data_IF_170327572261
#
_entry.id   IF_170327572261
#
_cell.length_a   1.000
_cell.length_b   1.000
_cell.length_c   1.000
_cell.angle_alpha   90.00
_cell.angle_beta   90.00
_cell.angle_gamma   90.00
#
_symmetry.space_group_name_H-M   'P 1'
#
loop_
_entity.id
_entity.type
_entity.pdbx_description
1 polymer ?
#
# COMPACT_ATOMS: atom_id res chain seq x y z
N UNK A 1 -11.26 -13.10 28.50
CA UNK A 1 -11.24 -13.18 27.13
C UNK A 1 -9.50 -13.51 26.72
N UNK A 2 -9.28 -14.99 25.81
CA UNK A 2 -7.88 -15.14 25.70
C UNK A 2 -7.68 -14.13 24.92
N UNK A 3 -6.51 -13.67 24.63
CA UNK A 3 -6.21 -12.53 23.51
C UNK A 3 -5.25 -13.23 22.62
N UNK A 4 -5.72 -15.01 22.51
CA UNK A 4 -4.87 -15.94 21.50
C UNK A 4 -5.49 -15.44 19.96
N UNK A 5 -6.46 -15.15 20.05
CA UNK A 5 -7.62 -14.50 18.42
C UNK A 5 -6.96 -13.43 18.14
N UNK A 6 -6.69 -12.30 18.84
CA UNK A 6 -5.50 -11.12 18.56
C UNK A 6 -4.31 -11.35 18.18
N UNK A 7 -3.48 -12.85 18.82
CA UNK A 7 -1.95 -12.96 18.60
C UNK A 7 -1.86 -12.85 16.93
N UNK A 8 -0.66 -12.07 16.45
CA UNK A 8 -0.77 -11.35 14.86
C UNK A 8 -0.76 -12.73 14.03
N UNK A 9 -0.49 -14.26 14.33
CA UNK A 9 0.07 -15.46 13.47
C UNK A 9 -1.48 -15.82 13.42
N UNK A 10 -2.42 -15.80 14.14
CA UNK A 10 -3.36 -16.35 14.22
C UNK A 10 -4.70 -15.48 13.29
N UNK A 11 -4.37 -14.17 13.81
CA UNK A 11 -5.39 -13.29 13.59
C UNK A 11 -5.15 -12.98 11.69
N UNK A 12 -3.73 -13.22 11.50
CA UNK A 12 -3.28 -13.31 10.05
C UNK A 12 -4.23 -14.26 9.41
N UNK A 13 -4.52 -15.74 10.08
CA UNK A 13 -4.70 -16.95 9.39
C UNK A 13 -6.52 -16.73 9.87
N UNK A 14 -6.84 -16.28 10.68
CA UNK A 14 -8.17 -16.11 10.51
C UNK A 14 -8.51 -15.06 9.40
N UNK A 15 -8.06 -14.11 8.93
CA UNK A 15 -8.65 -13.01 8.38
C UNK A 15 -8.30 -13.41 6.64
N UNK A 16 -6.99 -13.87 6.62
CA UNK A 16 -6.96 -14.76 5.36
C UNK A 16 -8.04 -15.98 4.76
N UNK A 17 -8.31 -16.81 5.73
CA UNK A 17 -9.53 -17.47 5.21
C UNK A 17 -10.57 -17.18 5.12
N UNK A 18 -11.13 -16.10 5.79
CA UNK A 18 -12.32 -14.78 5.84
C UNK A 18 -12.53 -14.32 4.20
N UNK A 19 -11.37 -13.96 3.78
CA UNK A 19 -10.60 -13.49 2.52
C UNK A 19 -11.00 -14.48 1.40
N UNK A 20 -10.47 -15.70 1.72
CA UNK A 20 -10.75 -17.09 0.69
C UNK A 20 -12.36 -17.27 0.55
N UNK A 21 -13.15 -17.39 1.61
CA UNK A 21 -14.02 -17.20 1.23
C UNK A 21 -14.83 -16.81 1.05
N UNK A 22 -15.19 -15.73 1.03
CA UNK A 22 -15.54 -14.60 0.11
C UNK A 22 -15.28 -14.55 -1.19
N UNK A 23 -14.21 -14.72 -1.45
CA UNK A 23 -13.78 -14.65 -3.03
C UNK A 23 -14.10 -16.06 -3.70
N UNK A 24 -14.43 -17.47 -2.84
CA UNK A 24 -15.22 -18.53 -3.64
C UNK A 24 -16.73 -18.16 -3.42
N UNK A 25 -17.25 -17.27 -2.61
CA UNK A 25 -18.63 -16.91 -2.40
C UNK A 25 -18.71 -16.02 -3.84
N UNK A 26 -18.09 -15.22 -3.98
CA UNK A 26 -18.09 -14.46 -5.35
C UNK A 26 -17.86 -14.81 -6.25
N UNK A 27 -16.79 -15.88 -6.74
CA UNK A 27 -16.69 -17.02 -7.31
C UNK A 27 -17.79 -17.85 -8.28
N UNK A 28 -18.49 -18.34 -6.75
CA UNK A 28 -20.00 -19.06 -7.00
C UNK A 28 -20.63 -18.41 -7.82
N UNK A 29 -21.36 -16.70 -7.01
CA UNK A 29 -22.15 -15.93 -7.55
C UNK A 29 -22.15 -15.53 -8.76
N UNK A 30 -21.02 -15.93 -9.22
CA UNK A 30 -20.65 -15.02 -10.56
C UNK A 30 -21.04 -15.90 -11.89
N UNK A 31 -21.79 -14.96 -12.55
CA UNK A 31 -22.42 -15.83 -14.04
C UNK A 31 -21.33 -16.99 -14.89
N UNK A 32 -21.65 -17.18 -16.15
CA UNK A 32 -21.27 -18.46 -16.34
C UNK A 32 -20.59 -16.82 -18.06
N UNK A 33 -18.75 -17.35 -17.70
CA UNK A 33 -18.00 -16.56 -18.31
C UNK A 33 -17.78 -17.14 -20.03
N UNK A 34 -18.03 -16.46 -21.08
CA UNK A 34 -16.84 -17.03 -22.08
C UNK A 34 -15.63 -16.08 -22.22
N UNK A 35 -14.80 -16.90 -22.35
CA UNK A 35 -13.19 -16.36 -22.06
C UNK A 35 -13.37 -15.70 -24.21
N UNK A 36 -12.88 -14.26 -24.33
CA UNK A 36 -12.79 -13.79 -25.26
C UNK A 36 -11.79 -12.82 -25.23
N UNK A 37 -10.64 -12.80 -26.12
CA UNK A 37 -9.54 -11.52 -26.25
C UNK A 37 -9.99 -10.64 -26.03
N UNK A 38 -10.78 -9.65 -26.00
CA UNK A 38 -11.44 -8.45 -25.83
C UNK A 38 -11.62 -8.00 -24.17
N UNK A 39 -12.25 -9.45 -23.53
CA UNK A 39 -12.35 -9.51 -22.18
C UNK A 39 -11.54 -9.53 -21.38
N UNK A 40 -9.82 -9.86 -21.95
CA UNK A 40 -8.95 -10.17 -21.23
C UNK A 40 -7.58 -8.80 -21.72
N UNK A 41 -8.25 -8.27 -22.70
CA UNK A 41 -7.49 -6.39 -23.14
C UNK A 41 -7.60 -5.82 -22.34
N UNK A 42 -6.99 -4.65 -21.68
CA UNK A 42 -6.84 -3.30 -21.37
C UNK A 42 -8.23 -2.83 -21.93
N UNK A 43 -8.92 -2.20 -21.05
CA UNK A 43 -10.03 -1.45 -21.58
C UNK A 43 -9.71 -0.09 -21.93
N UNK A 44 -10.13 0.25 -23.27
CA UNK A 44 -9.44 1.73 -23.89
C UNK A 44 -10.44 2.04 -25.19
N UNK A 45 -11.71 2.03 -24.54
CA UNK A 45 -12.99 2.68 -24.67
C UNK A 45 -12.95 2.26 -26.39
N UNK A 46 -12.35 0.75 -27.18
CA UNK A 46 -12.59 0.22 -28.63
C UNK A 46 -11.37 0.79 -28.88
N UNK A 47 -10.49 1.41 -28.85
CA UNK A 47 -9.48 1.72 -29.43
C UNK A 47 -8.29 0.47 -28.99
N UNK A 48 -6.89 0.66 -30.13
CA UNK A 48 -5.89 -0.26 -29.53
C UNK A 48 -5.30 -0.18 -28.50
N UNK A 49 -4.97 -0.82 -27.60
CA UNK A 49 -4.57 -0.24 -25.95
C UNK A 49 -2.94 0.29 -26.42
N UNK A 50 -3.05 1.14 -25.59
CA UNK A 50 -1.52 1.93 -25.54
C UNK A 50 0.11 0.64 -25.33
N UNK A 51 0.58 1.07 -26.12
CA UNK A 51 1.52 -0.29 -25.98
C UNK A 51 2.64 0.08 -25.20
N UNK A 52 2.69 1.14 -24.68
CA UNK A 52 3.58 1.46 -23.54
C UNK A 52 2.74 2.20 -22.13
N UNK A 53 3.01 1.47 -21.57
CA UNK A 53 2.22 2.20 -19.80
C UNK A 53 2.43 3.64 -19.61
N UNK A 54 1.46 4.44 -20.00
CA UNK A 54 1.51 5.56 -19.63
C UNK A 54 1.03 6.30 -18.02
N UNK A 55 2.61 5.93 -17.69
CA UNK A 55 2.06 6.89 -16.03
C UNK A 55 2.68 8.44 -16.10
N UNK A 56 1.62 9.13 -16.64
CA UNK A 56 2.42 10.77 -16.61
C UNK A 56 1.88 11.18 -15.24
N UNK A 57 2.73 11.47 -14.70
CA UNK A 57 2.90 12.19 -13.10
C UNK A 57 3.76 11.08 -12.00
N UNK A 58 4.61 9.84 -12.42
CA UNK A 58 5.46 8.89 -11.51
C UNK A 58 6.52 10.09 -10.92
N UNK A 59 6.72 10.85 -11.45
CA UNK A 59 7.84 11.97 -10.90
C UNK A 59 6.98 12.89 -9.77
N UNK A 60 6.13 13.40 -9.55
CA UNK A 60 5.45 13.89 -8.53
C UNK A 60 4.90 13.20 -8.03
N UNK A 61 4.78 11.46 -7.80
CA UNK A 61 4.36 10.95 -7.12
C UNK A 61 4.95 10.67 -6.62
N UNK A 62 6.20 10.41 -6.85
CA UNK A 62 7.51 9.45 -6.31
C UNK A 62 7.85 10.56 -4.99
N UNK A 63 7.94 11.86 -5.02
CA UNK A 63 8.19 12.66 -3.77
C UNK A 63 6.90 12.95 -3.06
N UNK A 64 5.86 12.49 -3.06
CA UNK A 64 4.73 11.89 -2.38
C UNK A 64 4.73 10.62 -1.37
N UNK A 65 5.39 9.85 -2.35
CA UNK A 65 5.29 8.81 -1.93
C UNK A 65 6.51 8.93 -0.35
N UNK A 66 7.33 9.09 -1.58
CA UNK A 66 9.13 9.79 -0.57
C UNK A 66 8.31 10.61 0.83
N UNK A 67 7.89 11.63 0.98
CA UNK A 67 7.34 12.32 1.88
C UNK A 67 6.74 11.54 2.77
N UNK A 68 5.94 10.66 2.42
CA UNK A 68 4.98 9.74 3.59
C UNK A 68 5.95 8.38 3.66
N UNK A 69 7.13 8.10 3.49
CA UNK A 69 7.43 7.56 3.76
C UNK A 69 8.56 7.67 4.63
N UNK A 70 9.09 8.81 4.82
CA UNK A 70 9.75 9.61 5.90
C UNK A 70 9.24 10.12 6.52
N UNK A 71 8.20 10.21 6.71
CA UNK A 71 7.03 10.92 7.89
C UNK A 71 6.56 9.76 8.34
N UNK A 72 6.10 8.50 7.99
CA UNK A 72 5.53 7.51 8.65
C UNK A 72 7.40 6.97 9.23
N UNK A 73 8.37 6.83 9.06
CA UNK A 73 9.18 6.50 9.74
C UNK A 73 9.30 6.93 11.12
N UNK A 74 9.61 9.02 10.72
CA UNK A 74 9.33 9.62 11.59
C UNK A 74 8.18 9.33 12.97
N UNK A 75 6.83 9.13 12.82
CA UNK A 75 5.93 8.58 13.49
C UNK A 75 6.60 7.19 14.69
N UNK A 76 6.99 6.18 13.73
CA UNK A 76 7.08 5.11 14.05
C UNK A 76 8.33 5.29 15.10
N UNK A 77 9.47 6.14 14.95
CA UNK A 77 10.39 6.47 15.81
C UNK A 77 9.92 7.50 17.20
N UNK A 78 9.11 8.10 16.95
CA UNK A 78 8.23 9.19 17.53
C UNK A 78 7.92 8.11 18.57
N UNK A 79 6.79 6.94 17.84
CA UNK A 79 5.51 6.31 18.98
C UNK A 79 6.26 5.11 19.65
N UNK A 80 7.47 4.19 19.16
CA UNK A 80 8.46 3.18 19.74
C UNK A 80 9.28 3.80 20.35
N UNK A 81 9.95 5.07 20.27
CA UNK A 81 11.28 5.29 21.28
C UNK A 81 11.09 6.00 22.50
N UNK A 82 11.95 5.98 23.09
CA UNK A 82 11.93 6.67 24.53
C UNK A 82 12.50 8.05 24.24
N UNK A 83 12.16 9.12 25.56
CA UNK A 83 12.78 10.79 25.38
C UNK A 83 14.32 10.72 25.57
N UNK A 84 14.97 10.37 24.54
CA UNK A 84 16.52 9.91 24.74
C UNK A 84 16.95 10.89 23.54
N UNK A 85 18.53 11.19 22.99
CA UNK A 85 19.23 12.69 22.63
C UNK A 85 18.64 11.63 21.62
N UNK A 86 19.59 10.10 21.54
CA UNK A 86 19.57 9.37 20.02
C UNK A 86 17.94 9.90 19.35
N UNK A 87 17.29 9.68 20.18
CA UNK A 87 15.39 9.82 19.27
C UNK A 87 15.19 11.43 19.09
N UNK A 88 16.07 12.14 19.55
CA UNK A 88 15.59 13.44 18.92
C UNK A 88 16.67 13.64 18.11
N UNK A 89 17.83 13.48 17.96
CA UNK A 89 19.00 13.26 16.49
C UNK A 89 18.02 13.12 15.41
N UNK A 90 17.55 11.42 15.86
CA UNK A 90 16.85 10.53 14.30
C UNK A 90 15.83 11.56 13.85
N UNK A 91 14.70 12.38 14.80
CA UNK A 91 13.64 13.35 14.32
C UNK A 91 14.32 14.51 13.94
N UNK A 92 15.65 15.09 14.14
CA UNK A 92 16.01 16.19 13.66
C UNK A 92 16.32 15.85 12.06
N UNK A 93 17.10 14.45 11.92
CA UNK A 93 17.56 14.11 10.77
C UNK A 93 16.57 13.86 9.80
N UNK A 94 15.22 13.12 10.33
CA UNK A 94 13.99 13.39 9.06
C UNK A 94 13.23 14.08 8.89
N UNK A 95 13.42 15.45 10.02
CA UNK A 95 12.44 16.80 9.37
C UNK A 95 13.51 17.44 8.50
N UNK A 96 14.76 17.74 8.95
CA UNK A 96 15.58 17.94 7.73
C UNK A 96 15.74 17.14 5.98
N UNK A 97 15.31 15.77 6.23
CA UNK A 97 14.79 15.03 5.03
C UNK A 97 13.80 15.21 4.23
N UNK A 98 12.72 16.02 5.52
CA UNK A 98 11.37 16.02 4.51
C UNK A 98 11.29 17.62 4.11
N UNK A 99 12.32 18.51 4.76
CA UNK A 99 12.54 19.92 4.56
C UNK A 99 12.80 19.46 3.13
N UNK A 100 14.14 18.89 2.71
CA UNK A 100 14.98 18.87 1.81
C UNK A 100 14.41 18.30 0.54
N UNK A 101 13.13 16.93 0.74
CA UNK A 101 12.21 17.06 -0.21
C UNK A 101 11.37 18.03 -0.88
N UNK A 102 10.62 19.06 0.17
CA UNK A 102 9.59 19.97 -0.07
C UNK A 102 10.28 20.87 -1.09
N UNK A 103 11.47 20.99 -0.75
CA UNK A 103 12.42 22.74 -1.08
C UNK A 103 13.10 22.70 -2.23
N UNK A 104 13.11 20.73 -2.71
CA UNK A 104 14.09 20.52 -4.01
C UNK A 104 13.27 19.93 -5.04
#
# INVERSE_FOLDING_TARGET
>A
MDKTLLSPPIAFLANFLLVGVLYLIGRMLAGPSTMTPHKSSTYSSGEAPPVQPAAPGYRPFFVVALFFAILHLGVLVMGSGGLTTITGLYLAGLGLALLALILG
#
